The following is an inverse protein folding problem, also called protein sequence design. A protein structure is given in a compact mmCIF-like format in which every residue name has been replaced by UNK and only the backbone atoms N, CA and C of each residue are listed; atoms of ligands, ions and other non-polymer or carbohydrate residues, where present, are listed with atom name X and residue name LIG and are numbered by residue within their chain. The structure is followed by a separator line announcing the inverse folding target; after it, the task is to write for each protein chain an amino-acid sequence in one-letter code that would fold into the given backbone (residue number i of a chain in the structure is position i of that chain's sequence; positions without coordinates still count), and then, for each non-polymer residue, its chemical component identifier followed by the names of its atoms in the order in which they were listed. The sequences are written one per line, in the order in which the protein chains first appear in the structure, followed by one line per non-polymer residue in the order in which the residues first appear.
data_IF_774522945367
#
_entry.id   IF_774522945367
#
_cell.length_a   1.000
_cell.length_b   1.000
_cell.length_c   1.000
_cell.angle_alpha   90.00
_cell.angle_beta   90.00
_cell.angle_gamma   90.00
#
_symmetry.space_group_name_H-M   'P 1'
#
loop_
_entity.id
_entity.type
_entity.pdbx_description
1 polymer ?
#
# COMPACT_ATOMS: atom_id res chain seq x y z
N UNK A 1 7.33 18.96 -18.24
CA UNK A 1 8.38 17.82 -18.49
C UNK A 1 7.44 16.63 -17.64
N UNK A 2 7.53 15.57 -18.03
CA UNK A 2 7.29 14.21 -17.90
C UNK A 2 8.81 14.17 -16.69
N UNK A 3 8.31 13.30 -16.06
CA UNK A 3 9.11 12.74 -15.29
C UNK A 3 10.21 11.75 -15.50
N UNK A 4 11.36 11.98 -15.40
CA UNK A 4 12.65 11.21 -16.12
C UNK A 4 12.99 10.23 -15.45
N UNK A 5 13.29 9.08 -15.47
CA UNK A 5 13.01 7.88 -14.96
C UNK A 5 13.84 7.84 -13.27
N UNK A 6 14.32 9.24 -13.39
CA UNK A 6 15.39 9.59 -11.92
C UNK A 6 14.23 10.13 -11.15
N UNK A 7 12.68 10.70 -11.26
CA UNK A 7 11.79 11.34 -10.73
C UNK A 7 11.15 10.36 -9.69
N UNK A 8 10.72 9.06 -9.67
CA UNK A 8 10.46 8.14 -8.83
C UNK A 8 11.53 7.73 -7.82
N UNK A 9 12.60 7.23 -8.45
CA UNK A 9 14.30 7.62 -7.44
C UNK A 9 14.65 8.57 -6.47
N UNK A 10 14.17 9.55 -6.81
CA UNK A 10 14.65 10.91 -6.40
C UNK A 10 13.69 11.10 -4.69
N UNK A 11 12.33 11.17 -5.52
CA UNK A 11 11.57 11.42 -4.21
C UNK A 11 11.23 9.68 -2.81
N UNK A 12 11.41 8.59 -3.78
CA UNK A 12 11.88 8.11 -2.33
C UNK A 12 13.01 7.47 -1.74
N UNK A 13 14.31 8.61 -2.78
CA UNK A 13 15.57 8.52 -1.17
C UNK A 13 14.89 9.92 -0.58
N UNK A 14 14.21 10.99 -1.15
CA UNK A 14 13.70 11.88 -0.37
C UNK A 14 12.97 11.67 0.91
N UNK A 15 11.86 10.41 0.62
CA UNK A 15 11.35 9.85 1.90
C UNK A 15 11.79 9.15 2.71
N UNK A 16 12.57 8.05 2.26
CA UNK A 16 13.60 7.93 3.13
C UNK A 16 14.29 8.90 4.38
N UNK A 17 14.50 10.24 3.61
CA UNK A 17 15.44 10.48 4.67
C UNK A 17 14.43 11.56 5.62
N UNK A 18 13.34 12.11 5.32
CA UNK A 18 12.30 12.60 5.83
C UNK A 18 11.72 10.69 7.07
N UNK A 19 11.52 10.21 7.27
CA UNK A 19 10.86 8.75 7.72
C UNK A 19 12.59 8.90 8.37
N UNK A 20 13.72 8.89 8.73
CA UNK A 20 14.84 9.06 9.47
C UNK A 20 15.00 10.40 10.46
N UNK A 21 14.09 10.99 10.23
CA UNK A 21 14.40 12.23 11.01
C UNK A 21 13.21 12.40 12.11
N UNK A 22 13.73 13.31 13.63
CA UNK A 22 12.81 12.63 14.81
C UNK A 22 12.14 13.72 14.78
N UNK A 23 10.86 14.11 13.31
CA UNK A 23 9.71 15.09 13.67
C UNK A 23 9.22 14.13 14.62
N UNK A 24 7.39 15.03 14.58
CA UNK A 24 6.69 14.58 15.51
C UNK A 24 5.90 13.83 14.27
N UNK A 25 4.52 13.07 14.05
CA UNK A 25 4.10 12.63 13.12
C UNK A 25 3.00 13.05 12.38
N UNK A 26 2.70 14.13 12.86
CA UNK A 26 1.97 14.76 12.02
C UNK A 26 2.55 15.91 11.30
N UNK A 27 3.85 16.41 11.63
CA UNK A 27 4.83 17.43 10.57
C UNK A 27 5.31 16.96 9.76
N UNK A 28 5.96 14.93 10.15
CA UNK A 28 6.12 14.13 9.00
C UNK A 28 5.04 13.89 8.32
N UNK A 29 4.61 13.79 8.31
CA UNK A 29 2.66 13.38 7.61
C UNK A 29 2.72 14.96 6.17
N UNK A 30 2.80 16.35 7.36
CA UNK A 30 2.39 17.06 6.48
C UNK A 30 3.80 17.26 5.18
N UNK A 31 4.90 17.41 5.58
CA UNK A 31 6.14 17.23 4.92
C UNK A 31 6.31 16.49 3.82
N UNK A 32 5.92 15.02 3.95
CA UNK A 32 5.84 13.95 3.01
C UNK A 32 4.33 14.46 1.76
N UNK A 33 3.33 14.86 2.34
CA UNK A 33 2.42 15.39 1.26
C UNK A 33 2.93 16.55 0.73
N UNK A 34 4.26 17.83 1.25
CA UNK A 34 4.73 18.85 0.55
C UNK A 34 5.65 17.98 -0.70
N UNK A 35 6.43 16.95 -0.13
CA UNK A 35 7.37 16.55 -0.85
C UNK A 35 6.70 16.18 -2.43
N UNK A 36 5.64 15.31 -1.82
CA UNK A 36 5.05 14.86 -3.20
C UNK A 36 4.08 15.83 -4.11
N UNK A 37 3.48 16.66 -3.47
CA UNK A 37 3.11 17.33 -4.28
C UNK A 37 4.22 18.20 -5.13
N UNK A 38 5.30 18.81 -4.66
CA UNK A 38 6.37 19.29 -5.71
C UNK A 38 7.02 18.34 -6.54
N UNK A 39 7.60 16.97 -6.21
CA UNK A 39 7.86 16.07 -7.03
C UNK A 39 6.89 15.32 -8.05
N UNK A 40 5.74 15.85 -8.08
CA UNK A 40 5.19 15.20 -9.18
C UNK A 40 3.92 16.55 -10.05
N UNK A 41 4.75 17.83 -9.52
CA UNK A 41 4.63 18.92 -9.90
C UNK A 41 2.89 19.32 -9.62
N UNK A 42 1.95 18.29 -8.49
CA UNK A 42 1.02 18.80 -8.44
C UNK A 42 0.32 19.71 -7.16
N UNK A 43 -0.84 20.29 -8.10
CA UNK A 43 -1.14 21.54 -7.12
C UNK A 43 -2.35 20.96 -5.83
N UNK A 44 -2.45 20.18 -5.56
CA UNK A 44 -3.00 19.19 -4.01
C UNK A 44 -1.88 17.76 -4.45
N UNK A 45 -2.23 17.44 -3.07
CA UNK A 45 -1.17 16.42 -2.71
C UNK A 45 -2.24 16.35 -1.04
N UNK A 46 -3.31 14.88 -0.84
CA UNK A 46 -4.22 14.99 0.94
C UNK A 46 -3.27 13.66 0.49
N UNK A 47 -3.46 13.18 2.03
CA UNK A 47 -3.96 11.99 3.23
C UNK A 47 -4.93 11.74 3.70
N UNK A 48 -5.79 10.77 3.11
CA UNK A 48 -6.94 10.32 3.93
C UNK A 48 -6.53 9.77 5.17
N UNK A 49 -7.11 9.29 6.00
CA UNK A 49 -6.66 7.53 7.07
C UNK A 49 -7.88 7.75 7.36
N UNK A 50 -7.80 6.17 7.54
CA UNK A 50 -9.09 5.35 8.57
C UNK A 50 -9.27 5.40 9.54
N UNK A 51 -10.33 6.21 9.98
CA UNK A 51 -10.71 6.04 11.39
C UNK A 51 -11.98 5.48 11.98
N UNK A 52 -11.94 4.30 12.52
CA UNK A 52 -12.58 3.14 13.09
C UNK A 52 -13.06 2.72 11.68
N UNK A 53 -14.47 1.92 11.84
CA UNK A 53 -15.02 1.30 10.37
C UNK A 53 -15.38 2.18 9.52
N UNK A 54 -15.05 2.02 8.30
CA UNK A 54 -15.43 2.45 6.99
C UNK A 54 -15.64 3.72 6.77
N UNK A 55 -14.96 4.86 7.78
CA UNK A 55 -14.65 6.17 7.66
C UNK A 55 -12.73 6.63 7.47
N UNK A 56 -13.00 7.38 6.66
CA UNK A 56 -12.03 8.30 6.31
C UNK A 56 -11.64 9.62 6.68
N UNK A 57 -10.69 10.23 7.02
CA UNK A 57 -10.13 11.47 7.69
C UNK A 57 -9.20 12.28 6.68
N UNK A 58 -9.89 13.35 6.56
CA UNK A 58 -8.56 14.03 5.99
C UNK A 58 -7.10 14.65 6.70
N UNK A 59 -6.42 13.69 7.36
CA UNK A 59 -5.04 13.90 8.17
C UNK A 59 -3.73 14.65 7.67
N UNK A 60 -3.98 15.18 6.55
CA UNK A 60 -2.69 15.93 6.12
C UNK A 60 -3.33 16.37 4.23
N UNK A 61 -2.43 17.74 4.00
CA UNK A 61 -3.01 18.08 3.04
C UNK A 61 -1.75 19.32 2.46
N UNK A 62 -1.35 19.09 1.11
CA UNK A 62 -1.03 20.71 0.75
C UNK A 62 -1.65 20.49 -0.76
N UNK A 63 -2.06 22.09 -0.71
CA UNK A 63 -2.75 22.99 -1.69
C UNK A 63 -4.21 23.09 -0.95
N UNK A 64 -4.99 22.10 -0.35
CA UNK A 64 -6.51 22.75 -0.14
C UNK A 64 -6.69 23.27 1.05
N UNK A 65 -7.45 23.63 1.58
CA UNK A 65 -7.41 24.39 2.45
C UNK A 65 -6.95 23.54 3.77
N UNK A 66 -6.63 24.01 4.93
CA UNK A 66 -5.73 23.03 6.03
C UNK A 66 -7.05 23.04 6.94
N UNK A 67 -8.05 24.29 7.42
CA UNK A 67 -8.98 24.19 8.10
C UNK A 67 -9.76 22.77 8.18
N UNK A 68 -9.60 22.31 6.91
CA UNK A 68 -10.21 20.85 6.66
C UNK A 68 -9.64 19.65 7.04
N UNK A 69 -8.41 19.63 7.67
CA UNK A 69 -7.88 18.83 8.36
C UNK A 69 -8.17 18.56 9.64
N UNK A 70 -8.23 17.20 9.85
CA UNK A 70 -9.16 16.34 10.87
C UNK A 70 -10.83 16.71 10.99
N UNK A 71 -10.92 17.36 10.19
CA UNK A 71 -12.91 17.88 10.05
C UNK A 71 -13.46 17.24 9.22
N UNK A 72 -12.79 17.26 7.58
CA UNK A 72 -13.35 16.23 6.64
C UNK A 72 -13.30 14.99 6.76
N UNK A 73 -14.71 14.62 6.90
CA UNK A 73 -14.61 13.10 6.49
C UNK A 73 -15.84 12.58 5.61
N UNK A 74 -15.26 11.06 4.72
CA UNK A 74 -15.58 10.45 3.93
C UNK A 74 -16.06 8.92 4.40
N UNK A 75 -17.04 8.52 3.84
CA UNK A 75 -16.97 7.01 4.21
C UNK A 75 -16.85 5.85 2.94
N UNK A 76 -16.96 5.10 3.63
CA UNK A 76 -16.36 3.71 1.56
C UNK A 76 -17.75 3.95 1.17
N UNK A 77 -17.13 4.38 -0.57
CA UNK A 77 -18.01 4.35 -1.68
C UNK A 77 -18.53 5.65 -1.19
N UNK A 78 -18.10 6.54 -0.65
CA UNK A 78 -18.50 8.04 -0.87
C UNK A 78 -17.01 8.93 -1.58
N UNK A 79 -17.54 9.31 -2.72
CA UNK A 79 -17.24 10.37 -3.64
C UNK A 79 -15.56 9.27 -3.70
N UNK A 80 -14.64 10.07 -4.71
CA UNK A 80 -13.29 9.65 -5.34
C UNK A 80 -12.54 8.33 -4.41
N UNK A 81 -11.99 9.29 -3.08
CA UNK A 81 -11.73 8.98 -2.36
C UNK A 81 -12.63 7.45 -1.62
N UNK A 82 -13.63 7.24 -1.51
CA UNK A 82 -14.55 6.10 -0.90
C UNK A 82 -14.56 5.32 -1.77
N UNK A 83 -14.65 5.37 -3.27
CA UNK A 83 -14.48 4.67 -4.44
C UNK A 83 -12.99 3.89 -4.33
N UNK A 84 -12.03 4.67 -3.90
CA UNK A 84 -10.83 3.58 -4.03
C UNK A 84 -10.37 3.21 -2.81
N UNK A 85 -11.53 3.03 -1.48
CA UNK A 85 -11.30 2.65 -0.69
C UNK A 85 -12.07 1.44 -0.67
N UNK A 86 -13.25 1.60 -1.21
CA UNK A 86 -14.30 0.01 -1.58
C UNK A 86 -13.49 -0.81 -2.18
N UNK A 87 -12.99 -0.05 -3.76
CA UNK A 87 -12.40 -0.73 -4.53
C UNK A 87 -11.22 -1.40 -4.21
N UNK A 88 -10.28 -1.09 -3.63
CA UNK A 88 -8.95 -1.03 -3.23
C UNK A 88 -7.74 -1.17 -4.58
N UNK A 89 -8.37 -0.45 -5.44
CA UNK A 89 -7.37 0.03 -6.37
C UNK A 89 -7.12 1.33 -6.46
N UNK A 90 -6.31 1.68 -7.60
CA UNK A 90 -5.86 3.28 -8.12
C UNK A 90 -7.02 3.74 -9.35
N UNK A 91 -7.06 5.01 -8.75
CA UNK A 91 -8.40 5.50 -9.73
C UNK A 91 -7.33 7.03 -10.01
N UNK A 92 -7.10 6.90 -12.07
CA UNK A 92 -6.47 7.80 -12.72
C UNK A 92 -7.13 8.91 -13.29
N UNK A 93 -7.91 9.51 -13.27
CA UNK A 93 -8.84 10.49 -14.17
C UNK A 93 -8.48 11.66 -14.74
N UNK A 94 -8.84 11.89 -15.39
CA UNK A 94 -7.94 12.98 -16.35
C UNK A 94 -8.90 14.60 -16.17
N UNK A 95 -10.48 13.74 -15.53
CA UNK A 95 -11.68 14.97 -15.75
C UNK A 95 -12.39 14.29 -14.38
N UNK A 96 -12.23 14.49 -13.03
CA UNK A 96 -12.38 14.07 -12.03
C UNK A 96 -13.74 14.48 -11.73
N UNK A 97 -14.45 15.89 -12.22
CA UNK A 97 -15.70 16.20 -12.22
C UNK A 97 -16.73 15.50 -13.23
N UNK A 98 -16.33 15.30 -14.16
CA UNK A 98 -17.31 14.18 -15.17
C UNK A 98 -17.57 12.44 -14.62
N UNK A 99 -16.81 12.46 -13.15
CA UNK A 99 -16.92 11.00 -12.47
C UNK A 99 -18.16 10.75 -11.84
N UNK A 100 -18.86 9.91 -12.34
CA UNK A 100 -20.42 9.80 -11.61
C UNK A 100 -20.45 9.70 -9.80
N UNK A 101 -19.51 9.32 -9.32
CA UNK A 101 -19.22 9.41 -7.83
C UNK A 101 -18.06 10.57 -7.54
N UNK A 102 -18.05 11.70 -8.04
CA UNK A 102 -17.44 12.67 -8.09
C UNK A 102 -18.35 13.41 -6.92
N UNK A 103 -17.77 14.09 -5.61
CA UNK A 103 -18.68 14.34 -4.26
C UNK A 103 -17.56 16.16 -4.39
N UNK A 104 -18.49 17.28 -4.38
CA UNK A 104 -17.83 18.48 -4.13
C UNK A 104 -17.88 18.93 -2.34
N UNK A 105 -16.56 19.12 -2.11
CA UNK A 105 -16.58 19.43 -0.86
C UNK A 105 -16.25 20.95 -0.71
N UNK A 106 -17.24 21.57 -0.35
CA UNK A 106 -17.18 23.48 -0.32
C UNK A 106 -15.53 23.61 0.61
N UNK A 107 -15.96 22.84 1.65
CA UNK A 107 -14.79 22.60 3.05
C UNK A 107 -13.53 22.51 2.93
N UNK A 108 -12.87 21.69 1.59
CA UNK A 108 -11.60 21.27 0.94
C UNK A 108 -11.20 22.56 0.18
N UNK A 109 -11.94 22.79 -0.64
CA UNK A 109 -11.75 24.12 -1.74
C UNK A 109 -10.94 23.35 -3.22
N UNK A 110 -11.83 22.42 -3.76
CA UNK A 110 -11.38 21.56 -4.52
C UNK A 110 -12.32 22.08 -5.89
N UNK A 111 -13.10 23.10 -5.98
CA UNK A 111 -13.83 23.25 -7.14
C UNK A 111 -12.92 23.75 -8.24
N UNK A 112 -11.46 23.96 -8.21
CA UNK A 112 -10.65 24.72 -8.88
C UNK A 112 -9.75 23.10 -9.74
N UNK A 113 -9.60 22.12 -9.31
CA UNK A 113 -9.07 20.97 -9.31
C UNK A 113 -9.95 19.50 -10.30
N UNK A 114 -9.34 19.48 -11.60
CA UNK A 114 -9.79 18.83 -12.43
C UNK A 114 -9.07 17.43 -12.34
N UNK A 115 -7.95 17.34 -12.84
CA UNK A 115 -7.17 16.16 -12.73
C UNK A 115 -7.01 15.46 -11.95
N UNK A 116 -7.11 13.72 -11.11
CA UNK A 116 -7.34 13.26 -10.12
C UNK A 116 -5.93 12.25 -10.26
N UNK A 117 -5.39 11.48 -9.56
CA UNK A 117 -5.27 10.34 -8.99
C UNK A 117 -5.09 10.04 -7.96
N UNK A 118 -5.88 9.10 -7.30
CA UNK A 118 -5.78 8.12 -6.24
C UNK A 118 -5.72 7.14 -5.97
N UNK A 119 -4.58 6.87 -4.53
CA UNK A 119 -4.10 5.36 -4.87
C UNK A 119 -4.25 4.68 -3.45
N UNK A 120 -4.99 3.19 -2.92
CA UNK A 120 -4.97 3.42 -1.79
C UNK A 120 -3.69 2.49 -1.00
N UNK A 121 -3.95 3.34 0.29
CA UNK A 121 -2.74 2.61 1.64
C UNK A 121 -3.00 1.94 1.63
N UNK A 122 -2.65 0.64 1.88
CA UNK A 122 -2.99 -0.94 2.08
C UNK A 122 -1.64 -1.33 2.99
N UNK A 123 -2.64 -2.48 3.82
CA UNK A 123 -1.71 -3.46 4.82
C UNK A 123 -2.48 -4.31 5.02
N UNK A 124 -1.87 -5.32 4.70
CA UNK A 124 -2.60 -6.93 4.47
C UNK A 124 -3.87 -7.28 4.05
N UNK A 125 -3.98 -5.95 3.24
CA UNK A 125 -5.14 -6.24 2.57
C UNK A 125 -6.44 -5.23 3.08
N UNK A 126 -6.25 -5.12 3.97
CA UNK A 126 -6.99 -3.51 4.71
C UNK A 126 -6.58 -2.35 4.12
N UNK A 127 -7.56 -1.70 3.52
CA UNK A 127 -7.14 -0.10 3.18
C UNK A 127 -6.89 0.71 4.87
N UNK A 128 -6.07 1.00 5.13
CA UNK A 128 -5.33 1.95 6.11
C UNK A 128 -5.87 3.68 5.48
N UNK A 129 -5.85 4.10 4.30
CA UNK A 129 -5.65 5.38 4.26
C UNK A 129 -6.07 5.11 2.00
N UNK A 130 -6.21 6.92 2.31
CA UNK A 130 -6.34 7.11 0.22
C UNK A 130 -5.51 8.20 0.38
N UNK A 131 -4.03 7.86 -0.75
CA UNK A 131 -3.39 9.41 -1.09
C UNK A 131 -3.58 9.71 -2.25
N UNK A 132 -3.88 11.28 -2.28
CA UNK A 132 -4.09 11.62 -3.51
C UNK A 132 -3.72 12.37 -4.02
N UNK A 133 -3.51 13.03 -5.25
CA UNK A 133 -3.38 13.93 -6.23
C UNK A 133 -3.66 14.77 -6.83
N UNK A 134 -3.81 15.85 -7.56
CA UNK A 134 -5.01 16.65 -8.22
C UNK A 134 -4.11 18.17 -8.58
N UNK A 135 -4.45 18.01 -9.93
CA UNK A 135 -4.25 19.43 -10.50
C UNK A 135 -5.62 20.08 -11.10
N UNK A 136 -5.27 21.54 -11.16
CA UNK A 136 -6.56 22.37 -11.94
C UNK A 136 -6.01 22.01 -13.50
N UNK A 137 -5.38 21.75 -13.51
CA UNK A 137 -5.13 21.28 -15.36
C UNK A 137 -5.86 20.05 -15.51
N UNK A 138 -6.44 19.89 -16.82
CA UNK A 138 -6.92 18.37 -16.89
C UNK A 138 -5.80 17.79 -18.14
N UNK A 139 -5.52 16.53 -17.39
CA UNK A 139 -4.05 16.09 -17.49
C UNK A 139 -4.61 14.13 -17.38
N UNK A 140 -3.74 13.38 -17.94
CA UNK A 140 -4.27 11.86 -17.46
C UNK A 140 -2.75 11.65 -16.83
N UNK A 141 -2.96 11.18 -15.61
CA UNK A 141 -1.24 10.88 -14.76
C UNK A 141 -0.84 9.75 -15.35
N UNK A 142 0.73 9.53 -15.52
CA UNK A 142 1.22 8.53 -16.34
C UNK A 142 1.38 6.89 -15.61
N UNK A 143 1.39 5.84 -16.15
CA UNK A 143 1.59 4.86 -15.51
C UNK A 143 2.63 4.46 -14.49
N UNK A 144 3.89 5.31 -14.60
CA UNK A 144 4.54 5.39 -14.18
C UNK A 144 4.60 6.34 -12.79
N UNK A 145 4.00 7.83 -12.92
CA UNK A 145 3.44 8.63 -12.04
C UNK A 145 2.18 7.38 -10.56
N UNK A 146 1.74 6.81 -11.48
CA UNK A 146 0.77 6.07 -10.68
C UNK A 146 1.29 5.18 -9.79
N UNK A 147 2.25 4.16 -10.31
CA UNK A 147 3.17 3.26 -9.69
C UNK A 147 4.07 3.72 -8.78
N UNK A 148 4.78 5.26 -8.69
CA UNK A 148 5.56 6.14 -7.84
C UNK A 148 4.75 6.16 -6.65
N UNK A 149 3.28 6.61 -7.20
CA UNK A 149 2.16 7.04 -5.68
C UNK A 149 2.30 5.78 -5.39
N UNK A 150 1.42 4.67 -5.55
CA UNK A 150 1.38 3.62 -5.04
C UNK A 150 2.59 2.87 -3.99
N UNK A 151 3.75 3.22 -4.64
CA UNK A 151 5.11 2.81 -4.02
C UNK A 151 5.47 3.44 -2.94
N UNK A 152 5.00 5.05 -2.52
CA UNK A 152 4.80 5.91 -1.65
C UNK A 152 3.68 5.64 -0.69
N UNK A 153 2.50 4.95 -1.03
CA UNK A 153 1.61 4.74 -0.42
C UNK A 153 2.12 3.57 0.33
N UNK A 154 2.64 2.84 0.01
CA UNK A 154 3.41 1.36 0.64
C UNK A 154 4.10 2.07 1.96
N UNK A 155 5.33 2.89 1.83
CA UNK A 155 5.86 3.73 2.86
C UNK A 155 5.13 4.16 3.70
N UNK A 156 3.94 5.05 3.53
CA UNK A 156 3.01 5.30 4.13
C UNK A 156 2.47 4.54 5.31
N UNK A 157 1.84 2.91 4.52
CA UNK A 157 1.71 1.86 5.29
C UNK A 157 2.61 1.53 6.42
N UNK A 158 3.74 1.59 6.36
CA UNK A 158 4.56 0.99 7.11
C UNK A 158 4.54 1.73 8.07
N UNK A 159 4.69 3.22 7.94
CA UNK A 159 5.06 4.43 8.95
C UNK A 159 3.58 4.53 9.99
N UNK A 160 2.57 4.97 8.84
CA UNK A 160 1.53 4.35 9.95
C UNK A 160 1.17 3.42 10.85
N UNK A 161 1.72 2.07 10.84
CA UNK A 161 1.93 0.63 11.21
C UNK A 161 3.27 1.35 12.64
N UNK A 162 4.11 1.74 12.46
CA UNK A 162 5.00 1.84 13.42
C UNK A 162 4.35 2.96 14.54
N UNK A 163 3.92 3.99 14.42
CA UNK A 163 2.88 4.38 14.76
C UNK A 163 1.26 4.23 15.86
N UNK A 164 0.66 3.14 15.25
CA UNK A 164 0.14 2.48 15.84
C UNK A 164 0.42 1.60 16.25
N UNK A 165 1.77 0.75 16.52
CA UNK A 165 1.92 -0.07 17.72
C UNK A 165 2.32 0.41 18.85
N UNK A 166 3.43 1.71 18.79
CA UNK A 166 3.44 2.57 19.90
C UNK A 166 2.20 3.53 20.58
N UNK A 167 1.17 3.41 20.13
CA UNK A 167 -0.37 3.99 20.26
C UNK A 167 -0.77 2.87 21.05
N UNK A 168 -0.90 1.77 20.92
CA UNK A 168 -1.47 0.19 20.85
C UNK A 168 -0.66 -0.07 22.21
N UNK A 169 0.47 0.04 22.36
CA UNK A 169 1.55 -0.42 23.60
C UNK A 169 1.10 0.66 24.74
N UNK A 170 1.01 1.83 24.46
CA UNK A 170 0.72 3.30 25.57
C UNK A 170 -1.38 2.85 26.18
N UNK A 171 -1.96 1.92 25.32
CA UNK A 171 -3.16 1.67 25.24
C UNK A 171 -3.34 0.19 26.07
N UNK A 172 -2.75 -0.35 25.77
CA UNK A 172 -2.00 -1.76 25.97
C UNK A 172 -2.04 -1.45 28.05
N UNK A 173 -1.62 -0.73 28.75
CA UNK A 173 -1.84 -0.14 30.24
C UNK A 173 -3.41 -0.04 30.92
N UNK A 174 -4.43 -0.30 30.00
CA UNK A 174 -5.76 -0.34 30.09
C UNK A 174 -6.18 -1.55 29.28
N UNK A 175 -6.27 -2.56 30.29
CA UNK A 175 -7.04 -3.93 30.28
C UNK A 175 -7.93 -3.83 30.07
N UNK A 176 -8.24 -3.92 28.77
CA UNK A 176 -9.84 -4.46 27.62
C UNK A 176 -9.60 -5.42 27.40
N UNK A 177 -9.91 -6.45 28.44
CA UNK A 177 -10.68 -7.63 28.05
C UNK A 177 -11.39 -7.69 26.97
N UNK A 178 -10.77 -8.39 25.52
CA UNK A 178 -11.30 -8.89 24.23
C UNK A 178 -11.91 -9.66 23.91
N UNK A 179 -13.31 -9.98 24.05
CA UNK A 179 -14.29 -11.23 23.95
C UNK A 179 -14.44 -11.51 22.01
N UNK A 180 -13.90 -12.51 21.42
CA UNK A 180 -14.00 -13.06 20.56
C UNK A 180 -15.27 -14.08 20.77
N UNK A 181 -15.94 -13.86 19.17
CA UNK A 181 -16.92 -15.17 19.48
C UNK A 181 -16.45 -16.26 18.53
N UNK A 182 -16.63 -17.56 18.90
CA UNK A 182 -16.21 -18.68 18.12
C UNK A 182 -16.77 -19.77 17.63
N UNK A 183 -16.62 -20.40 16.77
CA UNK A 183 -17.37 -21.95 16.62
C UNK A 183 -16.53 -22.93 17.44
N UNK A 184 -17.01 -23.71 18.59
CA UNK A 184 -16.45 -25.11 19.12
C UNK A 184 -16.06 -25.98 18.56
N UNK A 185 -14.80 -26.61 18.67
CA UNK A 185 -14.66 -27.39 18.10
C UNK A 185 -14.95 -28.64 18.53
N UNK A 186 -14.49 -28.45 19.66
CA UNK A 186 -14.34 -29.15 20.66
C UNK A 186 -14.83 -28.72 22.12
N UNK A 187 -15.24 -29.71 23.17
CA UNK A 187 -15.46 -29.60 24.46
C UNK A 187 -14.22 -29.09 25.19
N UNK A 188 -14.15 -28.11 26.35
CA UNK A 188 -13.12 -28.08 27.00
C UNK A 188 -12.23 -26.19 27.25
N UNK A 189 -11.82 -26.19 28.60
CA UNK A 189 -11.27 -24.64 28.28
C UNK A 189 -9.85 -24.83 28.24
N UNK A 190 -8.98 -24.05 27.22
CA UNK A 190 -7.51 -23.85 27.33
C UNK A 190 -7.15 -22.52 27.60
N UNK A 191 -5.90 -22.14 28.00
CA UNK A 191 -5.61 -21.26 28.18
C UNK A 191 -3.73 -21.23 27.63
N UNK A 192 -3.70 -20.48 26.75
CA UNK A 192 -2.26 -19.78 26.07
C UNK A 192 -2.19 -18.77 25.62
N UNK A 193 -0.94 -18.85 25.26
CA UNK A 193 -0.98 -17.30 23.95
C UNK A 193 -1.32 -17.90 22.54
N UNK A 194 -2.37 -16.68 21.76
CA UNK A 194 -2.42 -17.08 20.69
C UNK A 194 -1.76 -16.52 19.34
N UNK A 195 -1.45 -17.88 18.40
CA UNK A 195 -0.17 -17.74 17.36
C UNK A 195 -1.47 -17.51 16.22
N UNK A 196 -0.54 -17.04 15.31
CA UNK A 196 -1.90 -16.95 14.09
C UNK A 196 -0.58 -17.94 13.06
N UNK A 197 -1.64 -18.94 12.97
CA UNK A 197 -0.85 -19.61 11.62
C UNK A 197 -0.34 -19.46 10.16
N UNK A 198 -0.40 -18.43 10.11
CA UNK A 198 0.27 -17.53 8.93
C UNK A 198 1.70 -17.53 9.33
N UNK A 199 2.21 -18.14 7.88
CA UNK A 199 3.83 -17.49 7.68
C UNK A 199 3.75 -15.85 7.58
N UNK A 200 4.59 -15.25 8.27
CA UNK A 200 4.41 -13.81 7.79
C UNK A 200 5.84 -13.70 7.70
N UNK A 201 6.43 -12.83 6.22
CA UNK A 201 7.56 -12.75 5.88
C UNK A 201 7.42 -10.77 6.27
N UNK A 202 7.51 -10.52 7.11
CA UNK A 202 8.32 -9.35 7.67
C UNK A 202 9.23 -8.37 6.62
N UNK A 203 8.73 -7.16 5.82
CA UNK A 203 9.64 -6.72 5.14
C UNK A 203 9.80 -5.67 5.79
N UNK A 204 11.35 -5.55 6.26
CA UNK A 204 11.89 -4.87 7.84
C UNK A 204 13.11 -3.88 6.95
N UNK A 205 13.24 -3.93 5.53
CA UNK A 205 13.50 -2.55 4.24
C UNK A 205 13.05 -2.43 3.27
N UNK A 206 12.11 -0.87 3.24
CA UNK A 206 11.46 -0.94 2.06
C UNK A 206 12.56 -0.44 0.95
N UNK A 207 12.89 0.07 0.91
CA UNK A 207 14.16 0.89 0.04
C UNK A 207 15.25 0.29 -0.18
N UNK A 208 15.46 0.25 -1.37
CA UNK A 208 17.81 -0.26 -1.44
C UNK A 208 18.37 1.23 -2.41
N UNK A 209 19.85 1.28 -1.84
CA UNK A 209 20.36 2.12 -2.49
C UNK A 209 21.11 1.47 -3.68
N UNK A 210 20.92 0.40 -4.25
CA UNK A 210 21.51 -0.08 -5.07
C UNK A 210 20.34 -1.56 -5.80
N UNK A 211 19.28 -1.16 -6.74
CA UNK A 211 18.43 -1.84 -7.45
C UNK A 211 18.79 -2.42 -8.53
N UNK A 212 20.28 -3.03 -8.45
CA UNK A 212 20.82 -4.03 -9.69
C UNK A 212 21.41 -4.94 -8.80
N UNK A 213 21.29 -4.75 -7.59
CA UNK A 213 22.04 -5.53 -6.55
C UNK A 213 20.56 -6.74 -6.09
N UNK A 214 19.40 -5.86 -6.15
CA UNK A 214 18.10 -6.52 -5.24
C UNK A 214 17.85 -7.24 -6.31
N UNK A 215 17.82 -6.91 -8.12
CA UNK A 215 17.51 -7.35 -9.27
C UNK A 215 17.89 -8.71 -9.11
N UNK A 216 19.48 -8.67 -8.99
CA UNK A 216 19.88 -10.42 -8.93
C UNK A 216 19.57 -11.07 -7.84
N UNK A 217 19.09 -10.51 -6.60
CA UNK A 217 18.48 -11.07 -5.50
C UNK A 217 16.84 -11.68 -5.39
N UNK A 218 16.28 -11.09 -5.94
CA UNK A 218 14.97 -10.84 -6.92
C UNK A 218 15.37 -12.64 -7.88
N UNK A 219 15.84 -12.62 -8.85
CA UNK A 219 16.38 -13.61 -10.26
C UNK A 219 16.83 -15.34 -9.36
N UNK A 220 17.90 -14.97 -8.58
CA UNK A 220 18.09 -15.58 -7.26
C UNK A 220 17.33 -16.43 -6.70
N UNK A 221 15.88 -15.87 -6.19
CA UNK A 221 15.15 -16.25 -4.96
C UNK A 221 13.86 -16.84 -5.62
N UNK A 222 13.49 -16.32 -7.09
CA UNK A 222 12.82 -17.20 -8.06
C UNK A 222 13.24 -18.21 -8.89
N UNK A 223 14.65 -18.56 -9.18
CA UNK A 223 15.36 -19.54 -9.50
C UNK A 223 14.97 -20.53 -8.10
N UNK A 224 15.74 -20.22 -7.12
CA UNK A 224 15.38 -21.49 -5.86
C UNK A 224 14.16 -21.92 -6.19
N UNK A 225 12.82 -21.38 -6.11
CA UNK A 225 11.57 -21.03 -5.74
C UNK A 225 11.34 -22.32 -6.88
N UNK A 226 11.21 -21.95 -8.20
CA UNK A 226 11.58 -22.71 -9.06
C UNK A 226 11.93 -24.62 -8.73
N UNK A 227 13.10 -24.61 -8.26
CA UNK A 227 13.69 -25.82 -7.82
C UNK A 227 12.97 -25.93 -6.97
N UNK A 228 13.05 -25.94 -5.62
CA UNK A 228 12.04 -26.19 -4.97
C UNK A 228 10.52 -26.99 -5.07
N UNK A 229 9.92 -26.30 -5.84
CA UNK A 229 8.79 -26.54 -6.39
C UNK A 229 8.84 -27.97 -7.01
N UNK A 230 9.55 -27.86 -8.20
CA UNK A 230 10.14 -28.81 -9.55
C UNK A 230 10.71 -30.32 -8.37
N UNK A 231 11.50 -29.82 -7.16
CA UNK A 231 12.08 -31.28 -5.99
C UNK A 231 10.80 -31.80 -5.82
N UNK A 232 10.01 -30.69 -4.84
CA UNK A 232 8.32 -31.67 -4.63
C UNK A 232 7.78 -31.63 -5.02
N UNK A 233 7.68 -32.43 -6.72
CA UNK A 233 6.49 -32.55 -7.97
C UNK A 233 7.57 -33.93 -7.87
N UNK A 234 9.05 -33.94 -8.29
CA UNK A 234 9.02 -35.14 -8.16
C UNK A 234 8.95 -35.96 -7.29
N UNK A 235 9.17 -35.71 -5.79
CA UNK A 235 8.78 -36.35 -4.87
C UNK A 235 8.09 -37.77 -4.86
N UNK A 236 8.09 -39.22 -5.33
CA UNK A 236 7.19 -40.29 -5.04
C UNK A 236 5.57 -39.70 -4.04
N UNK A 237 6.42 -39.58 -2.75
CA UNK A 237 5.20 -39.38 -1.71
C UNK A 237 4.41 -38.71 -1.88
N UNK A 238 4.45 -38.02 -2.83
CA UNK A 238 3.26 -37.13 -3.04
C UNK A 238 1.98 -37.53 -3.55
N UNK A 239 2.07 -38.89 -4.20
CA UNK A 239 1.33 -39.47 -5.30
C UNK A 239 0.15 -40.47 -4.93
N UNK A 240 -0.18 -39.75 -3.88
CA UNK A 240 -1.58 -40.48 -3.38
C UNK A 240 -2.63 -39.42 -2.95
N UNK A 241 -2.41 -38.29 -3.16
CA UNK A 241 -3.67 -37.14 -2.84
C UNK A 241 -3.61 -36.32 -4.20
N UNK A 242 -4.40 -36.02 -5.16
CA UNK A 242 -4.88 -35.30 -6.50
C UNK A 242 -4.88 -34.41 -5.81
N UNK A 243 -5.05 -33.43 -4.59
CA UNK A 243 -5.47 -32.33 -4.29
C UNK A 243 -4.07 -31.55 -3.48
N UNK A 244 -3.14 -32.59 -3.19
CA UNK A 244 -1.59 -31.75 -2.95
C UNK A 244 -1.02 -31.53 -4.37
N UNK A 245 -0.90 -32.32 -5.43
CA UNK A 245 -0.39 -32.29 -6.78
C UNK A 245 -0.97 -31.08 -7.62
N UNK A 246 -1.80 -30.80 -7.35
CA UNK A 246 -2.75 -29.08 -8.18
C UNK A 246 -2.43 -27.93 -7.49
N UNK A 247 -2.57 -28.32 -6.17
CA UNK A 247 -1.51 -26.62 -5.26
C UNK A 247 -0.13 -26.81 -6.19
N UNK A 248 0.20 -27.97 -5.93
CA UNK A 248 1.94 -27.76 -6.19
C UNK A 248 2.33 -27.34 -7.76
N UNK A 249 1.51 -27.82 -9.07
CA UNK A 249 1.09 -27.33 -9.89
C UNK A 249 0.93 -25.78 -10.27
N UNK A 250 0.08 -25.58 -9.40
CA UNK A 250 -0.45 -23.94 -9.45
C UNK A 250 1.23 -23.33 -8.70
N UNK A 251 1.28 -23.33 -7.74
CA UNK A 251 2.62 -22.95 -7.31
C UNK A 251 3.66 -22.69 -8.33
N UNK A 252 3.77 -24.31 -9.24
CA UNK A 252 4.71 -24.16 -10.26
C UNK A 252 4.26 -22.90 -11.82
N UNK A 253 3.15 -22.96 -11.98
CA UNK A 253 2.52 -21.82 -12.98
C UNK A 253 2.84 -20.74 -12.23
N UNK A 254 2.17 -20.44 -11.16
CA UNK A 254 2.99 -19.12 -10.86
C UNK A 254 4.66 -18.38 -10.65
N UNK A 255 5.07 -19.48 -10.41
CA UNK A 255 6.56 -19.45 -10.05
C UNK A 255 6.96 -18.76 -11.45
N UNK A 256 6.68 -19.09 -12.50
CA UNK A 256 6.83 -19.34 -14.04
C UNK A 256 5.91 -18.47 -14.68
N UNK A 257 5.28 -17.60 -14.29
CA UNK A 257 4.67 -16.40 -14.76
C UNK A 257 5.40 -15.13 -14.87
N UNK A 258 5.13 -14.99 -16.37
CA UNK A 258 6.23 -13.45 -16.55
C UNK A 258 5.73 -12.28 -16.53
N UNK A 259 4.50 -12.15 -16.43
CA UNK A 259 3.52 -10.60 -15.94
C UNK A 259 3.23 -10.62 -14.65
N UNK A 260 3.46 -11.14 -13.57
CA UNK A 260 4.08 -11.52 -12.22
C UNK A 260 5.09 -10.41 -12.03
N UNK A 261 6.38 -11.65 -12.73
CA UNK A 261 7.73 -11.60 -12.63
C UNK A 261 7.67 -10.13 -13.05
N UNK A 262 7.70 -9.74 -14.16
CA UNK A 262 7.79 -8.37 -14.86
C UNK A 262 7.38 -7.46 -14.25
N UNK A 263 6.36 -7.37 -13.49
CA UNK A 263 5.13 -6.36 -12.00
C UNK A 263 6.70 -6.12 -11.04
N UNK A 264 7.14 -7.13 -10.42
CA UNK A 264 7.96 -6.96 -9.70
C UNK A 264 9.59 -7.01 -9.94
N UNK A 265 10.18 -7.24 -10.91
CA UNK A 265 11.34 -6.35 -11.17
C UNK A 265 11.17 -4.76 -11.60
N UNK A 266 9.99 -4.76 -12.27
CA UNK A 266 9.44 -3.22 -12.34
C UNK A 266 9.51 -2.25 -11.03
N UNK A 267 9.31 -2.88 -10.03
CA UNK A 267 9.04 -2.09 -8.96
C UNK A 267 9.80 -2.35 -8.14
N UNK A 268 11.18 -3.01 -8.04
CA UNK A 268 12.40 -3.33 -7.88
C UNK A 268 13.19 -1.90 -8.55
N UNK A 269 12.69 -1.80 -9.92
CA UNK A 269 13.72 -0.67 -10.47
C UNK A 269 13.23 0.57 -9.93
N UNK A 270 12.24 1.04 -9.41
CA UNK A 270 11.89 1.98 -8.34
C UNK A 270 12.09 2.48 -7.38
N UNK A 271 12.91 1.35 -7.03
CA UNK A 271 14.21 1.80 -6.33
C UNK A 271 13.79 0.58 -4.75
N UNK A 272 12.71 0.02 -4.95
CA UNK A 272 11.74 -1.03 -3.73
C UNK A 272 13.06 -2.37 -3.72
N UNK A 273 13.74 -2.35 -2.21
CA UNK A 273 14.12 -4.02 -1.77
C UNK A 273 13.09 -5.35 -2.57
N UNK A 274 13.88 -6.25 -2.75
CA UNK A 274 13.16 -7.66 -3.31
C UNK A 274 11.61 -7.78 -2.66
N UNK A 275 12.09 -7.78 -1.56
CA UNK A 275 10.92 -8.23 -0.81
C UNK A 275 9.61 -7.60 -0.89
N UNK A 276 9.85 -6.11 -0.58
CA UNK A 276 9.31 -5.26 -0.60
C UNK A 276 8.04 -5.13 -1.96
N UNK A 277 9.11 -5.19 -3.24
CA UNK A 277 8.45 -5.19 -4.28
C UNK A 277 7.22 -6.41 -4.44
N UNK A 278 7.77 -7.50 -4.32
CA UNK A 278 6.99 -8.71 -4.23
C UNK A 278 5.79 -8.28 -3.47
N UNK A 279 5.66 -7.84 -2.34
CA UNK A 279 4.49 -7.42 -1.64
C UNK A 279 3.83 -6.53 -2.11
N UNK A 280 4.62 -5.30 -2.73
CA UNK A 280 3.08 -4.30 -3.67
C UNK A 280 2.43 -5.13 -4.68
N UNK A 281 3.67 -5.98 -5.35
CA UNK A 281 2.70 -6.53 -6.18
C UNK A 281 1.49 -7.57 -5.75
N UNK A 282 1.14 -8.57 -4.79
CA UNK A 282 0.67 -9.28 -4.45
C UNK A 282 -0.47 -8.37 -3.79
N UNK A 283 0.04 -7.16 -3.06
CA UNK A 283 -1.23 -6.53 -2.63
C UNK A 283 -2.14 -6.00 -4.39
N UNK A 284 -1.51 -5.62 -4.67
CA UNK A 284 -2.05 -4.88 -5.75
C UNK A 284 -3.02 -6.04 -6.84
N UNK A 285 -2.53 -7.86 -6.45
CA UNK A 285 -3.31 -8.42 -7.28
C UNK A 285 -4.60 -9.00 -6.20
N UNK A 286 -4.69 -8.51 -4.84
CA UNK A 286 -5.61 -9.18 -4.29
C UNK A 286 -6.81 -8.06 -3.97
N UNK A 287 -6.58 -6.91 -5.27
CA UNK A 287 -7.72 -5.63 -5.01
C UNK A 287 -8.25 -5.90 -6.50
#
# INVERSE_FOLDING_TARGET
MPLSSEGPRLLLRRLRQLMAGSDDDQARLDKIVALIATSMNAAVCSVYLSRGVNTFVLSATEGLNQDAVSKTILHVGEGLVGDIAQHKRPLNLADATAHPRFAYRPETGEDPYKSFVGVPILRRGDVRGVLVVQNSTQRDFLNAEVEALQTVAMVLSEMLSALGQERAQEETSQNLSRVFAGRGLTEGLAMGHAVLHEPRVEVTKLISDDPEEEAKRLEAAVYQLRRNVDQMLDKDDVSHDGEHMAVLEAYRMFANDRGWLRRIHTAVQTGLTAEAAVERVNNGMRA
#
